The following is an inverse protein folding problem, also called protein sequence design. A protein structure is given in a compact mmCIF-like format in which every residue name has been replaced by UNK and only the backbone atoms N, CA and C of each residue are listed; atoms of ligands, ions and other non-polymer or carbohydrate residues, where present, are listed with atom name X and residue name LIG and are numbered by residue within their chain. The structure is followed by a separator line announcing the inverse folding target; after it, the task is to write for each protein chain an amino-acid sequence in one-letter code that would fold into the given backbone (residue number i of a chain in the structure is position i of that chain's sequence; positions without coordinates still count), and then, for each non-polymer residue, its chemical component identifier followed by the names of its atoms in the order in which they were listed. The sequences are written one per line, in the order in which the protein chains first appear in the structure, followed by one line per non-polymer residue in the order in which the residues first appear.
data_IF_313678563120
#
_entry.id   IF_313678563120
#
_cell.length_a   1.000
_cell.length_b   1.000
_cell.length_c   1.000
_cell.angle_alpha   90.00
_cell.angle_beta   90.00
_cell.angle_gamma   90.00
#
_symmetry.space_group_name_H-M   'P 1'
#
loop_
_entity.id
_entity.type
_entity.pdbx_description
1 polymer ?
#
# COMPACT_ATOMS: atom_id res chain seq x y z
N UNK A 1 12.97 -0.69 -15.91
CA UNK A 1 13.29 -0.05 -14.63
C UNK A 1 12.79 -0.31 -13.63
N UNK A 2 13.27 -0.10 -12.59
CA UNK A 2 13.05 -0.66 -11.21
C UNK A 2 13.07 0.20 -10.04
N UNK A 3 11.42 0.22 -9.32
CA UNK A 3 10.99 1.05 -8.43
C UNK A 3 10.82 0.01 -7.35
N UNK A 4 11.22 0.33 -6.13
CA UNK A 4 10.87 0.02 -4.58
C UNK A 4 11.04 0.99 -3.97
N UNK A 5 9.94 0.58 -2.94
CA UNK A 5 9.89 1.57 -1.87
C UNK A 5 10.25 0.98 -0.31
N UNK A 6 10.99 -0.72 -1.04
CA UNK A 6 11.86 -1.76 0.20
C UNK A 6 12.11 -0.77 1.06
N UNK A 7 13.19 0.30 0.63
CA UNK A 7 14.35 0.92 1.74
C UNK A 7 13.45 1.73 2.61
N UNK A 8 12.13 2.14 2.55
CA UNK A 8 11.33 2.74 3.47
C UNK A 8 10.94 1.66 4.51
N UNK A 9 10.72 0.34 4.47
CA UNK A 9 10.07 -0.93 5.49
C UNK A 9 10.65 -0.11 6.70
N UNK A 10 11.93 0.02 7.00
CA UNK A 10 12.50 0.15 8.85
C UNK A 10 11.53 1.54 8.61
N UNK A 11 11.29 2.75 8.12
CA UNK A 11 10.75 3.54 8.65
C UNK A 11 9.09 3.07 8.78
N UNK A 12 8.35 2.68 8.16
CA UNK A 12 7.16 2.03 8.58
C UNK A 12 6.83 1.03 9.48
N UNK A 13 8.22 0.44 9.63
CA UNK A 13 8.04 -0.51 11.36
C UNK A 13 8.06 0.62 12.55
N UNK A 14 9.04 1.39 12.20
CA UNK A 14 9.06 2.51 13.27
C UNK A 14 7.64 3.51 13.30
N UNK A 15 6.95 3.43 12.61
CA UNK A 15 6.06 4.07 12.41
C UNK A 15 5.10 3.16 13.33
N UNK A 16 4.88 1.63 12.84
CA UNK A 16 4.34 0.87 13.46
C UNK A 16 4.39 0.88 15.15
N UNK A 17 6.00 0.59 15.23
CA UNK A 17 5.69 0.74 16.81
C UNK A 17 5.28 1.71 17.59
N UNK A 18 5.76 3.45 16.56
CA UNK A 18 5.38 4.37 17.72
C UNK A 18 3.50 4.42 18.14
N UNK A 19 2.88 3.73 17.17
CA UNK A 19 1.66 3.98 16.86
C UNK A 19 1.65 2.80 18.17
N UNK A 20 1.64 1.55 18.49
CA UNK A 20 1.71 0.58 19.55
C UNK A 20 2.11 1.15 20.47
N UNK A 21 2.87 1.81 20.65
CA UNK A 21 3.61 2.52 22.55
C UNK A 21 2.20 3.72 22.28
N UNK A 22 1.89 4.70 21.48
CA UNK A 22 0.70 5.41 21.41
C UNK A 22 -0.66 4.96 22.14
N UNK A 23 -0.64 3.92 21.53
CA UNK A 23 -1.84 3.31 21.81
C UNK A 23 -1.74 2.51 23.71
N UNK A 24 -0.44 1.83 23.74
CA UNK A 24 -0.56 1.72 25.28
C UNK A 24 -0.48 2.35 26.29
N UNK A 25 -0.15 3.83 25.95
CA UNK A 25 0.36 5.09 26.86
C UNK A 25 -1.14 5.83 26.71
N UNK A 26 -1.77 5.38 25.70
CA UNK A 26 -3.42 5.87 26.08
C UNK A 26 -4.32 5.23 26.89
N UNK A 27 -4.10 4.05 26.70
CA UNK A 27 -4.30 2.82 27.64
C UNK A 27 -3.70 3.37 28.82
N UNK A 28 -2.80 3.19 29.11
CA UNK A 28 -2.40 3.57 30.85
C UNK A 28 -3.00 4.66 31.45
N UNK A 29 -2.77 6.39 30.02
CA UNK A 29 -3.19 7.19 30.79
C UNK A 29 -4.42 6.73 31.19
N UNK A 30 -5.80 6.13 30.44
CA UNK A 30 -6.98 6.33 30.48
C UNK A 30 -7.40 5.51 31.82
N UNK A 31 -6.60 4.67 32.28
CA UNK A 31 -6.47 4.04 33.62
C UNK A 31 -6.24 4.76 34.71
N UNK A 32 -4.90 5.41 34.83
CA UNK A 32 -5.15 6.54 35.82
C UNK A 32 -5.93 7.26 36.12
N UNK A 33 -6.29 7.96 34.94
CA UNK A 33 -7.21 9.22 34.73
C UNK A 33 -8.73 7.94 35.86
N UNK A 34 -8.88 7.30 35.38
CA UNK A 34 -10.31 6.70 36.05
C UNK A 34 -10.05 6.12 37.42
N UNK A 35 -9.00 5.75 38.16
CA UNK A 35 -8.64 5.09 38.83
C UNK A 35 -8.04 6.44 39.90
N UNK A 36 -7.22 7.41 39.64
CA UNK A 36 -6.42 8.21 40.67
C UNK A 36 -6.56 9.46 40.19
N UNK A 37 -7.29 10.22 39.13
CA UNK A 37 -6.74 11.63 38.74
C UNK A 37 -8.32 11.93 39.06
N UNK A 38 -8.99 11.76 38.10
CA UNK A 38 -10.69 12.19 37.94
C UNK A 38 -10.75 13.26 37.53
N UNK A 39 -9.96 13.94 36.72
CA UNK A 39 -10.10 15.43 36.01
C UNK A 39 -11.07 15.07 34.55
N UNK A 40 -10.73 14.62 33.52
CA UNK A 40 -11.15 14.70 33.02
C UNK A 40 -12.33 13.75 31.99
N UNK A 41 -12.74 13.11 33.12
CA UNK A 41 -13.95 12.45 33.20
C UNK A 41 -14.39 11.30 31.65
N UNK A 42 -15.61 11.94 31.32
CA UNK A 42 -16.40 11.29 29.80
C UNK A 42 -15.01 11.51 28.75
N UNK A 43 -14.23 12.58 28.55
CA UNK A 43 -13.27 12.96 27.79
C UNK A 43 -11.97 11.97 27.88
N UNK A 44 -11.84 11.10 29.09
CA UNK A 44 -10.97 10.04 28.83
C UNK A 44 -10.82 9.33 27.79
N UNK A 45 -12.13 8.67 27.68
CA UNK A 45 -11.99 8.38 26.11
C UNK A 45 -11.66 8.73 25.25
N UNK A 46 -11.38 9.69 25.18
CA UNK A 46 -10.32 10.26 23.92
C UNK A 46 -9.12 10.13 23.66
N UNK A 47 -8.26 9.31 25.00
CA UNK A 47 -7.06 8.83 25.33
C UNK A 47 -7.10 7.77 24.59
N UNK A 48 -7.83 7.14 24.31
CA UNK A 48 -8.09 5.50 23.59
C UNK A 48 -8.13 6.04 22.30
N UNK A 49 -9.72 6.11 21.96
CA UNK A 49 -10.54 6.87 20.70
C UNK A 49 -9.15 7.33 19.69
N UNK A 50 -8.44 8.32 20.07
CA UNK A 50 -7.27 9.39 19.19
C UNK A 50 -6.32 7.96 18.65
N UNK A 51 -5.55 7.39 19.43
CA UNK A 51 -4.74 6.15 19.22
C UNK A 51 -5.13 5.61 18.31
N UNK A 52 -6.38 4.93 18.85
CA UNK A 52 -7.13 3.75 17.72
C UNK A 52 -7.25 3.99 16.23
N UNK A 53 -8.00 5.17 16.79
CA UNK A 53 -8.13 6.08 15.13
C UNK A 53 -7.02 6.54 13.75
N UNK A 54 -6.18 6.78 15.19
CA UNK A 54 -4.59 6.49 13.78
C UNK A 54 -4.31 5.77 13.18
N UNK A 55 -4.23 4.48 14.11
CA UNK A 55 -3.88 3.23 13.75
C UNK A 55 -4.45 2.95 12.55
N UNK A 56 -6.15 3.09 12.34
CA UNK A 56 -6.72 2.08 11.57
C UNK A 56 -6.60 3.21 10.61
N UNK A 57 -6.47 4.58 10.51
CA UNK A 57 -5.81 5.59 9.10
C UNK A 57 -4.64 5.00 8.35
N UNK A 58 -4.14 4.24 9.20
CA UNK A 58 -2.73 3.94 8.99
C UNK A 58 -3.17 2.45 7.99
N UNK A 59 -3.61 1.53 8.53
CA UNK A 59 -4.06 0.43 8.32
C UNK A 59 -5.03 0.82 6.49
N UNK A 60 -6.11 1.60 6.94
CA UNK A 60 -7.03 1.57 5.59
C UNK A 60 -6.37 2.42 4.54
N UNK A 61 -4.80 2.90 4.46
CA UNK A 61 -4.16 3.22 3.39
C UNK A 61 -3.62 2.34 2.24
N UNK A 62 -3.27 1.05 3.09
CA UNK A 62 -3.05 0.21 2.12
C UNK A 62 -2.00 -1.22 2.45
N UNK A 63 -1.73 -1.67 1.43
CA UNK A 63 0.23 -2.30 2.14
C UNK A 63 0.75 -1.48 1.68
N UNK A 64 1.81 -1.45 2.67
CA UNK A 64 2.93 -0.44 2.68
C UNK A 64 4.24 -0.52 1.88
N UNK A 65 4.57 -1.89 1.18
CA UNK A 65 5.50 -1.92 0.33
C UNK A 65 5.18 -2.29 -0.76
N UNK A 66 5.64 -1.53 -1.73
CA UNK A 66 5.34 -1.69 -3.22
C UNK A 66 6.71 -1.88 -3.92
N UNK A 67 6.89 -3.33 -5.21
CA UNK A 67 8.12 -3.25 -5.93
C UNK A 67 7.49 -4.03 -7.06
N UNK A 68 8.16 -2.99 -8.46
CA UNK A 68 8.04 -3.18 -9.95
C UNK A 68 9.54 -3.23 -9.92
N UNK A 69 9.38 -4.23 -11.57
CA UNK A 69 10.66 -4.65 -11.70
C UNK A 69 10.24 -4.48 -13.49
N UNK A 70 10.38 -3.68 -14.35
CA UNK A 70 10.40 -4.07 -15.78
C UNK A 70 12.24 -3.95 -16.62
N UNK A 71 12.93 -4.65 -15.93
CA UNK A 71 14.24 -4.67 -16.50
C UNK A 71 14.14 -5.76 -17.52
N UNK A 72 13.60 -6.13 -16.80
CA UNK A 72 13.31 -8.11 -17.70
C UNK A 72 12.31 -8.53 -18.77
N UNK A 73 12.54 -9.63 -19.58
CA UNK A 73 10.97 -9.55 -20.49
C UNK A 73 9.70 -9.81 -19.60
N UNK A 74 9.52 -9.93 -18.27
CA UNK A 74 8.28 -9.87 -18.05
C UNK A 74 8.17 -8.74 -16.88
N UNK A 75 7.05 -8.14 -16.39
CA UNK A 75 6.76 -7.51 -15.25
C UNK A 75 6.57 -8.45 -14.22
N UNK A 76 7.38 -7.74 -13.42
CA UNK A 76 7.52 -8.18 -11.66
C UNK A 76 6.74 -7.40 -10.92
N UNK A 77 5.57 -7.49 -10.09
CA UNK A 77 4.84 -7.23 -9.62
C UNK A 77 4.80 -7.78 -7.91
N UNK A 78 5.40 -6.54 -6.82
CA UNK A 78 5.02 -7.03 -5.07
C UNK A 78 4.81 -6.61 -4.62
N UNK A 79 3.53 -6.40 -3.42
CA UNK A 79 2.45 -5.91 -3.12
C UNK A 79 2.58 -6.69 -1.61
N UNK A 80 3.12 -5.97 -0.40
CA UNK A 80 3.12 -6.88 0.86
C UNK A 80 2.71 -5.70 2.30
N UNK A 81 1.92 -5.96 3.13
CA UNK A 81 2.45 -5.46 4.30
C UNK A 81 3.88 -5.55 5.00
N UNK A 82 4.03 -4.58 5.99
CA UNK A 82 5.28 -4.87 6.73
C UNK A 82 4.77 -6.12 7.85
N UNK A 83 3.82 -5.98 7.97
CA UNK A 83 3.20 -7.46 9.32
C UNK A 83 2.81 -8.14 7.94
N UNK A 84 3.56 -9.36 8.30
CA UNK A 84 3.64 -10.50 7.18
C UNK A 84 2.18 -11.34 7.42
N UNK A 85 1.86 -11.10 8.73
CA UNK A 85 0.23 -11.95 9.57
C UNK A 85 -0.84 -11.49 8.51
N UNK A 86 -0.99 -9.88 8.76
CA UNK A 86 -2.05 -8.81 8.43
C UNK A 86 -2.68 -9.50 6.76
N UNK A 87 -2.05 -9.52 5.79
CA UNK A 87 -2.49 -9.93 4.81
C UNK A 87 -1.61 -10.77 3.77
N UNK A 88 -1.77 -11.66 3.30
CA UNK A 88 -1.03 -12.77 1.89
C UNK A 88 -0.52 -11.98 1.33
N UNK A 89 0.98 -12.16 1.01
CA UNK A 89 1.75 -11.21 0.43
C UNK A 89 1.08 -11.28 -1.59
N UNK A 90 1.16 -10.11 -1.79
CA UNK A 90 0.68 -10.74 -3.85
C UNK A 90 2.16 -10.49 -4.20
N UNK A 91 2.51 -11.20 -5.25
CA UNK A 91 3.56 -11.43 -6.15
C UNK A 91 3.38 -12.04 -7.55
N UNK A 92 3.39 -11.21 -8.49
CA UNK A 92 2.73 -11.54 -10.00
C UNK A 92 4.05 -11.10 -10.85
N UNK A 93 3.94 -12.27 -11.88
CA UNK A 93 4.91 -11.98 -12.98
C UNK A 93 4.59 -12.55 -13.93
N UNK A 94 4.33 -11.36 -15.12
CA UNK A 94 4.06 -12.23 -16.19
C UNK A 94 4.57 -11.72 -17.68
N UNK A 95 4.81 -12.19 -18.62
CA UNK A 95 5.66 -11.17 -19.63
C UNK A 95 4.91 -10.17 -20.04
N UNK A 96 5.85 -8.93 -20.39
CA UNK A 96 5.45 -7.57 -21.17
C UNK A 96 4.24 -7.50 -21.75
N UNK A 97 4.37 -8.61 -22.67
CA UNK A 97 3.47 -8.45 -24.27
C UNK A 97 1.91 -8.87 -23.57
N UNK A 98 1.46 -9.70 -22.87
CA UNK A 98 0.40 -9.63 -21.83
C UNK A 98 -0.54 -8.97 -21.31
N UNK A 99 0.43 -7.45 -21.20
CA UNK A 99 -0.06 -5.94 -20.59
C UNK A 99 -1.18 -5.70 -21.56
N UNK A 100 -2.31 -5.08 -20.91
CA UNK A 100 -3.10 -4.67 -22.26
C UNK A 100 -3.27 -3.60 -21.62
N UNK A 101 -4.29 -3.10 -20.59
CA UNK A 101 -4.01 -1.31 -20.47
C UNK A 101 -3.56 -1.88 -18.58
N UNK A 102 -3.64 -0.27 -17.93
CA UNK A 102 -3.35 -0.35 -16.86
C UNK A 102 -4.39 0.86 -16.67
N UNK A 103 -4.33 1.04 -15.01
CA UNK A 103 -5.10 2.72 -14.47
C UNK A 103 -5.10 2.74 -13.21
N UNK A 104 -4.73 3.55 -12.68
CA UNK A 104 -4.40 4.18 -11.55
C UNK A 104 -5.79 5.16 -10.29
N UNK A 105 -6.36 4.86 -9.96
CA UNK A 105 -7.02 5.18 -9.51
C UNK A 105 -6.43 6.13 -7.94
N UNK A 106 -6.95 7.35 -7.38
CA UNK A 106 -6.38 7.72 -6.34
C UNK A 106 -7.91 8.22 -5.73
N UNK A 107 -7.73 7.90 -4.58
CA UNK A 107 -9.06 8.68 -3.84
C UNK A 107 -8.41 9.14 -2.56
N UNK A 108 -7.91 10.35 -2.24
CA UNK A 108 -7.36 11.35 -1.49
C UNK A 108 -6.28 10.39 -0.38
N UNK A 109 -6.45 9.25 0.36
CA UNK A 109 -5.43 8.84 0.57
C UNK A 109 -5.27 7.58 0.15
N UNK A 110 -6.40 6.85 -0.30
CA UNK A 110 -6.20 5.48 -0.96
C UNK A 110 -5.60 5.62 -2.26
N UNK A 111 -4.33 5.18 -2.72
CA UNK A 111 -4.14 4.76 -4.32
C UNK A 111 -4.02 3.48 -4.71
N UNK A 112 -4.38 3.17 -5.64
CA UNK A 112 -4.57 1.39 -6.19
C UNK A 112 -4.18 1.54 -7.35
N UNK A 113 -3.65 0.45 -8.05
CA UNK A 113 -3.11 0.69 -9.47
C UNK A 113 -4.24 -0.88 -9.78
N UNK A 114 -4.57 -0.95 -11.08
CA UNK A 114 -5.10 -2.17 -11.48
C UNK A 114 -4.63 -2.46 -13.01
N UNK A 115 -4.11 -3.40 -12.81
CA UNK A 115 -3.30 -3.92 -14.13
C UNK A 115 -4.63 -5.01 -14.72
N UNK A 116 -4.37 -4.87 -16.35
CA UNK A 116 -5.66 -5.60 -17.03
C UNK A 116 -4.36 -6.88 -17.83
N UNK A 117 -4.38 -7.70 -17.79
CA UNK A 117 -3.50 -8.79 -18.08
C UNK A 117 -4.26 -9.73 -19.63
N UNK A 118 -3.57 -10.34 -20.47
CA UNK A 118 -4.45 -11.08 -21.13
C UNK A 118 -4.24 -12.84 -20.70
N UNK A 119 -5.20 -13.37 -20.37
CA UNK A 119 -5.60 -14.62 -20.16
C UNK A 119 -6.21 -15.62 -21.04
N UNK A 120 -5.27 -17.33 -20.95
CA UNK A 120 -5.96 -17.46 -21.76
C UNK A 120 -7.32 -18.44 -21.76
N UNK A 121 -7.47 -18.31 -20.39
CA UNK A 121 -8.81 -18.85 -19.91
C UNK A 121 -9.84 -18.17 -20.23
N UNK A 122 -9.72 -16.77 -20.10
CA UNK A 122 -11.17 -15.86 -19.30
C UNK A 122 -10.82 -14.43 -20.62
N UNK A 123 -10.11 -14.88 -21.46
CA UNK A 123 -10.03 -13.52 -22.55
C UNK A 123 -8.96 -12.20 -21.27
N UNK A 124 -9.33 -11.69 -20.71
CA UNK A 124 -8.32 -10.99 -19.36
C UNK A 124 -8.46 -11.12 -17.66
N UNK A 125 -7.50 -10.62 -17.54
CA UNK A 125 -8.21 -10.59 -15.98
C UNK A 125 -7.07 -9.74 -15.01
N UNK A 126 -7.83 -8.96 -14.45
CA UNK A 126 -7.69 -8.00 -13.48
C UNK A 126 -6.94 -8.01 -12.25
N UNK A 127 -5.29 -7.69 -12.15
CA UNK A 127 -4.41 -7.32 -10.87
C UNK A 127 -4.93 -6.03 -10.41
N UNK A 128 -4.60 -6.29 -8.60
CA UNK A 128 -5.17 -4.80 -8.12
C UNK A 128 -3.85 -4.94 -7.12
N UNK A 129 -3.13 -3.40 -6.94
CA UNK A 129 -2.14 -3.46 -5.86
C UNK A 129 -2.19 -1.92 -5.24
N UNK A 130 -1.83 -1.93 -4.06
CA UNK A 130 -2.05 -1.13 -3.21
C UNK A 130 -0.63 -0.11 -3.38
N UNK A 131 -0.87 1.36 -4.08
CA UNK A 131 0.57 2.24 -3.93
C UNK A 131 -0.18 3.36 -3.24
N UNK A 132 -0.36 3.38 -2.12
CA UNK A 132 -0.92 4.81 -1.65
C UNK A 132 0.79 5.42 -1.18
N UNK A 133 1.09 4.41 -0.80
CA UNK A 133 2.56 4.75 -0.11
C UNK A 133 3.83 4.91 -0.82
N UNK A 134 3.28 5.01 -2.07
CA UNK A 134 4.02 5.55 -3.33
C UNK A 134 4.10 7.31 -3.33
N UNK A 135 5.34 7.89 -3.80
CA UNK A 135 5.66 9.03 -3.47
C UNK A 135 5.35 9.72 -5.10
N UNK A 136 4.39 10.93 -4.99
CA UNK A 136 3.89 11.41 -6.86
C UNK A 136 5.06 11.34 -7.91
N UNK A 137 6.46 11.44 -7.37
CA UNK A 137 7.31 10.95 -8.23
C UNK A 137 7.78 9.25 -8.84
N UNK A 138 7.35 8.54 -7.49
CA UNK A 138 7.20 7.09 -8.25
C UNK A 138 5.86 6.82 -8.53
N UNK A 139 4.73 7.30 -8.31
CA UNK A 139 3.91 7.16 -9.29
C UNK A 139 3.60 7.47 -10.92
N UNK A 140 4.75 8.76 -10.88
CA UNK A 140 4.78 8.76 -12.49
C UNK A 140 5.84 8.44 -13.14
N UNK A 141 6.20 7.89 -12.45
CA UNK A 141 7.31 7.02 -13.12
C UNK A 141 6.94 5.64 -13.26
N UNK A 142 6.15 5.19 -12.21
CA UNK A 142 5.12 4.22 -12.66
C UNK A 142 4.29 3.70 -13.63
N UNK A 143 3.55 5.02 -13.67
CA UNK A 143 2.87 5.55 -14.78
C UNK A 143 3.49 5.61 -16.25
N UNK A 144 4.55 6.31 -16.45
CA UNK A 144 6.02 6.14 -17.61
C UNK A 144 5.83 4.93 -17.83
N UNK A 145 6.57 3.78 -17.37
CA UNK A 145 7.17 2.71 -17.34
C UNK A 145 6.01 1.82 -17.77
N UNK A 146 4.79 1.99 -17.26
CA UNK A 146 4.11 1.01 -17.60
C UNK A 146 2.85 1.33 -19.18
N UNK A 147 3.19 2.93 -19.78
CA UNK A 147 2.61 3.41 -20.78
C UNK A 147 3.15 3.12 -21.91
N UNK A 148 4.80 3.16 -21.61
CA UNK A 148 5.79 2.64 -22.59
C UNK A 148 5.57 1.45 -23.19
N UNK A 149 5.06 0.44 -22.25
CA UNK A 149 5.25 -0.69 -22.34
C UNK A 149 3.39 -1.32 -23.15
N UNK A 150 2.50 -0.40 -22.42
CA UNK A 150 1.32 -0.29 -23.37
C UNK A 150 1.46 -0.34 -24.94
N UNK A 151 2.35 0.71 -24.69
CA UNK A 151 2.65 1.72 -26.32
C UNK A 151 3.35 0.73 -27.06
N UNK A 152 4.50 -0.17 -26.78
CA UNK A 152 4.99 -1.09 -27.62
C UNK A 152 3.93 -2.70 -27.69
N UNK A 153 3.69 -2.18 -26.92
CA UNK A 153 2.53 -3.58 -27.20
C UNK A 153 1.39 -3.52 -28.26
N UNK A 154 1.24 -2.54 -28.27
CA UNK A 154 -0.28 -1.90 -29.60
C UNK A 154 0.57 -1.59 -30.73
N UNK A 155 2.19 -1.49 -30.79
CA UNK A 155 2.56 -1.07 -32.49
C UNK A 155 2.02 -2.23 -32.54
N UNK A 156 2.65 -3.17 -31.72
CA UNK A 156 3.22 -4.46 -32.39
C UNK A 156 2.15 -5.37 -32.74
N UNK A 157 0.70 -4.58 -32.90
CA UNK A 157 -0.85 -5.49 -33.10
C UNK A 157 -1.29 -4.91 -34.01
N UNK A 158 -0.61 -3.89 -34.72
CA UNK A 158 -1.06 -3.32 -35.71
C UNK A 158 -0.20 -3.60 -36.96
#
# INVERSE_FOLDING_TARGET
MRLSNRKKTSVYSFINSLLAMFLIGGVGAFILEEYKFDVLGKESLLLIIVPVFIIILFYISGRQVFEYDSDGEALHFRNRNIIPFLQKPLSDEFPKYKLLKFEIINLFIIKRLYITISSKNSGSTILKYEISYLTRKEVDDLRFSLHKVVKTNNEKKS
#
